data_IF_678206943984
#
_entry.id   IF_678206943984
#
_cell.length_a   1.000
_cell.length_b   1.000
_cell.length_c   1.000
_cell.angle_alpha   90.00
_cell.angle_beta   90.00
_cell.angle_gamma   90.00
#
_symmetry.space_group_name_H-M   'P 1'
#
loop_
_entity.id
_entity.type
_entity.pdbx_description
1 polymer ?
#
# COMPACT_ATOMS: atom_id res chain seq x y z
N UNK A 1 20.29 16.04 -3.60
CA UNK A 1 19.23 16.52 -2.32
C UNK A 1 18.20 15.56 -3.04
N UNK A 2 17.72 14.58 -1.54
CA UNK A 2 16.80 13.58 -1.91
C UNK A 2 15.34 14.64 -1.42
N UNK A 3 14.63 15.05 -2.82
CA UNK A 3 13.18 15.62 -2.65
C UNK A 3 12.24 14.13 -1.82
N UNK A 4 11.70 14.38 -0.39
CA UNK A 4 10.74 13.80 0.04
C UNK A 4 9.69 14.04 -0.67
N UNK A 5 9.67 12.69 -1.65
CA UNK A 5 8.00 12.87 -1.73
C UNK A 5 6.94 12.82 -0.51
N UNK A 6 5.80 13.41 -0.73
CA UNK A 6 4.55 13.52 -0.03
C UNK A 6 4.01 12.04 -0.21
N UNK A 7 3.99 11.71 0.89
CA UNK A 7 3.71 9.95 1.63
C UNK A 7 4.79 9.53 2.15
N UNK A 8 5.81 9.34 1.65
CA UNK A 8 7.36 8.30 2.66
C UNK A 8 7.14 8.92 3.86
N UNK A 9 7.03 10.02 4.44
CA UNK A 9 7.12 9.81 5.46
C UNK A 9 5.80 9.39 6.91
N UNK A 10 4.72 8.97 6.31
CA UNK A 10 3.84 8.21 6.41
C UNK A 10 3.76 6.90 6.42
N UNK A 11 4.33 6.80 5.00
CA UNK A 11 3.87 5.07 5.08
C UNK A 11 5.18 4.07 5.49
N UNK A 12 6.33 4.76 6.06
CA UNK A 12 7.67 4.29 7.36
C UNK A 12 6.83 3.89 8.75
N UNK A 13 6.49 5.22 8.54
CA UNK A 13 5.39 4.73 10.68
C UNK A 13 4.48 3.96 10.37
N UNK A 14 3.67 3.93 9.51
CA UNK A 14 2.65 3.56 9.53
C UNK A 14 2.85 1.45 8.68
N UNK A 15 4.14 1.45 7.86
CA UNK A 15 4.19 -0.26 7.85
C UNK A 15 4.95 -0.64 9.37
N UNK A 16 5.17 0.43 10.08
CA UNK A 16 5.97 -0.39 11.42
C UNK A 16 4.69 -0.42 12.61
N UNK A 17 4.09 0.17 12.32
CA UNK A 17 2.32 0.38 13.31
C UNK A 17 1.64 -1.11 12.85
N UNK A 18 1.54 -1.56 11.45
CA UNK A 18 0.90 -2.33 11.06
C UNK A 18 1.22 -4.04 11.20
N UNK A 19 2.60 -3.80 11.21
CA UNK A 19 3.57 -5.10 11.53
C UNK A 19 3.23 -5.28 12.84
N UNK A 20 3.81 -4.01 13.95
CA UNK A 20 3.27 -4.03 15.34
C UNK A 20 2.14 -4.74 15.84
N UNK A 21 0.91 -4.38 14.93
CA UNK A 21 -0.58 -4.80 14.81
C UNK A 21 -0.33 -6.20 14.89
N UNK A 22 -0.08 -6.58 13.76
CA UNK A 22 -0.13 -8.17 13.27
C UNK A 22 1.02 -9.07 14.15
N UNK A 23 2.07 -8.45 15.00
CA UNK A 23 3.05 -9.42 16.33
C UNK A 23 1.48 -9.56 17.15
N UNK A 24 0.63 -8.58 17.09
CA UNK A 24 -0.91 -8.91 18.45
C UNK A 24 -1.62 -9.71 17.93
N UNK A 25 -1.32 -10.71 16.50
CA UNK A 25 -2.20 -11.14 16.19
C UNK A 25 -3.73 -10.68 15.39
N UNK A 26 -3.65 -9.78 15.09
CA UNK A 26 -4.10 -8.83 14.16
C UNK A 26 -4.16 -9.51 12.76
N UNK A 27 -5.13 -10.04 12.14
CA UNK A 27 -5.26 -9.76 10.02
C UNK A 27 -4.96 -8.52 9.48
N UNK A 28 -3.75 -8.13 8.95
CA UNK A 28 -3.04 -7.06 8.70
C UNK A 28 -2.99 -7.56 6.78
N UNK A 29 -4.16 -6.11 6.24
CA UNK A 29 -3.62 -6.13 5.01
C UNK A 29 -3.02 -4.57 4.72
N UNK A 30 -1.45 -4.03 4.52
CA UNK A 30 -1.81 -3.09 3.72
C UNK A 30 -1.12 -2.89 2.63
N UNK A 31 -2.42 -1.64 1.76
CA UNK A 31 -2.74 -1.36 0.92
C UNK A 31 -1.70 -0.41 0.43
N UNK A 32 -0.97 -0.62 -0.84
CA UNK A 32 -0.75 0.77 -1.28
C UNK A 32 -1.19 1.19 -2.52
N UNK A 33 -0.40 2.09 -2.99
CA UNK A 33 -0.52 2.12 -4.88
C UNK A 33 0.05 1.93 -5.29
N UNK A 34 0.15 1.75 -7.25
CA UNK A 34 1.13 1.36 -7.59
C UNK A 34 2.35 1.67 -7.48
N UNK A 35 2.30 3.11 -7.36
CA UNK A 35 3.50 4.44 -7.18
C UNK A 35 4.56 4.14 -6.23
N UNK A 36 3.65 3.78 -4.58
CA UNK A 36 4.56 3.98 -3.49
C UNK A 36 4.69 2.09 -3.31
N UNK A 37 4.24 1.02 -3.90
CA UNK A 37 4.81 -0.17 -4.08
C UNK A 37 6.06 -0.14 -4.80
N UNK A 38 6.11 0.16 -5.80
CA UNK A 38 7.39 0.09 -6.53
C UNK A 38 8.39 1.24 -5.76
N UNK A 39 8.28 2.39 -5.30
CA UNK A 39 8.94 3.09 -4.67
C UNK A 39 9.76 2.38 -3.11
N UNK A 40 8.60 1.67 -2.79
CA UNK A 40 9.11 0.76 -1.06
C UNK A 40 10.07 -0.26 -1.83
N UNK A 41 9.70 -1.20 -2.73
CA UNK A 41 10.60 -2.34 -3.46
C UNK A 41 12.12 -1.70 -3.34
N UNK A 42 11.89 -0.41 -4.20
CA UNK A 42 13.21 -0.09 -4.78
C UNK A 42 14.32 0.58 -3.88
N UNK A 43 13.10 1.30 -2.82
CA UNK A 43 14.52 1.70 -1.59
C UNK A 43 15.01 0.41 -0.26
N UNK A 44 13.76 -0.21 -0.30
CA UNK A 44 14.03 -1.88 0.54
C UNK A 44 14.54 -2.74 0.11
N UNK A 45 14.54 -2.87 -1.21
CA UNK A 45 14.89 -4.47 -1.90
C UNK A 45 13.49 -5.17 -2.33
N UNK A 46 13.65 -6.17 -3.35
CA UNK A 46 12.21 -6.51 -3.61
C UNK A 46 12.08 -7.88 -2.46
N UNK A 47 12.25 -8.22 -1.80
CA UNK A 47 12.01 -9.12 -0.25
C UNK A 47 11.58 -8.41 1.12
N UNK A 48 11.48 -6.92 0.58
CA UNK A 48 10.92 -5.97 1.89
C UNK A 48 9.97 -6.51 2.26
N UNK A 49 9.03 -6.58 1.93
CA UNK A 49 7.57 -7.18 2.05
C UNK A 49 7.28 -8.78 2.48
N UNK A 50 8.28 -9.46 2.53
CA UNK A 50 8.60 -10.84 3.15
C UNK A 50 8.40 -10.92 4.23
N UNK A 51 7.99 -11.81 5.00
CA UNK A 51 8.31 -12.90 6.64
C UNK A 51 7.35 -12.18 7.27
N UNK A 52 6.56 -11.99 7.08
CA UNK A 52 5.36 -11.90 8.32
C UNK A 52 3.92 -12.72 7.86
N UNK A 53 3.70 -14.14 8.40
CA UNK A 53 2.51 -15.37 8.52
C UNK A 53 1.62 -13.92 8.74
N UNK A 54 1.10 -14.05 7.73
CA UNK A 54 -0.70 -13.20 7.67
C UNK A 54 -0.79 -11.89 7.49
N UNK A 55 0.49 -11.25 7.30
CA UNK A 55 0.75 -9.62 7.01
C UNK A 55 0.77 -10.04 5.29
N UNK A 56 -0.64 -9.40 4.91
CA UNK A 56 -0.64 -9.19 3.31
C UNK A 56 -0.25 -7.47 2.66
N UNK A 57 0.22 -7.50 1.45
CA UNK A 57 0.72 -6.38 0.73
C UNK A 57 -0.29 -6.47 -0.17
N UNK A 58 -1.18 -5.42 -0.44
CA UNK A 58 -1.84 -5.55 -1.76
C UNK A 58 -2.09 -3.93 -2.32
N UNK A 59 -1.73 -3.35 -3.50
CA UNK A 59 -1.82 -3.13 -4.79
C UNK A 59 -3.25 -2.26 -5.39
N UNK A 60 -3.32 -1.38 -5.05
CA UNK A 60 -4.86 -0.50 -5.96
C UNK A 60 -3.64 0.43 -6.75
N UNK A 61 -4.74 0.85 -7.97
CA UNK A 61 -4.44 2.03 -8.75
C UNK A 61 -4.56 3.08 -7.94
N UNK A 62 -4.04 4.19 -8.00
CA UNK A 62 -4.44 5.47 -7.21
C UNK A 62 -4.64 6.54 -8.85
N UNK A 63 -5.38 5.95 -10.24
CA UNK A 63 -5.59 6.70 -11.23
C UNK A 63 -4.58 7.74 -11.94
N UNK A 64 -3.20 7.73 -11.31
CA UNK A 64 -2.62 8.86 -12.14
C UNK A 64 -1.83 8.02 -13.29
N UNK A 65 -1.43 9.01 -13.97
CA UNK A 65 -0.18 8.15 -14.93
C UNK A 65 0.76 7.76 -14.47
N UNK A 66 1.79 6.51 -15.00
CA UNK A 66 3.09 6.14 -14.91
C UNK A 66 3.64 6.85 -14.24
N UNK A 67 4.84 7.07 -12.97
CA UNK A 67 5.63 7.74 -12.95
C UNK A 67 6.94 7.31 -12.37
N UNK A 68 8.04 8.14 -12.70
CA UNK A 68 9.08 7.50 -12.34
C UNK A 68 9.18 7.62 -10.38
N UNK A 69 9.30 6.29 -9.56
CA UNK A 69 9.80 6.55 -8.33
C UNK A 69 10.43 7.63 -8.16
N UNK A 70 11.59 8.10 -8.78
CA UNK A 70 11.95 9.18 -8.02
C UNK A 70 11.40 10.39 -7.26
N UNK A 71 10.36 10.61 -8.64
CA UNK A 71 9.72 12.18 -8.66
C UNK A 71 9.03 12.28 -8.12
N UNK A 72 9.01 13.44 -7.26
CA UNK A 72 7.70 14.00 -6.16
C UNK A 72 6.38 13.73 -6.69
N UNK A 73 5.15 13.11 -6.00
CA UNK A 73 3.83 13.50 -6.69
C UNK A 73 3.31 14.58 -6.49
N UNK A 74 2.63 14.79 -7.19
CA UNK A 74 1.57 15.93 -7.37
C UNK A 74 0.16 15.25 -5.85
N UNK A 75 0.66 16.57 -4.73
CA UNK A 75 -0.25 15.93 -3.99
C UNK A 75 -1.59 16.37 -3.66
N UNK A 76 -1.99 17.56 -4.62
CA UNK A 76 -3.26 18.12 -4.97
C UNK A 76 -4.01 16.92 -6.54
N UNK A 77 -3.16 16.50 -7.03
CA UNK A 77 -3.26 15.70 -8.19
C UNK A 77 -3.80 14.46 -7.85
N UNK A 78 -3.14 13.84 -6.74
CA UNK A 78 -3.02 12.12 -6.22
C UNK A 78 -4.31 12.02 -5.36
N UNK A 79 -4.37 13.38 -4.62
CA UNK A 79 -6.23 13.23 -3.42
C UNK A 79 -6.81 13.21 -4.47
N UNK A 80 -7.13 14.37 -5.26
CA UNK A 80 -8.54 14.01 -6.64
C UNK A 80 -8.33 12.88 -7.13
N UNK A 81 -6.99 12.10 -7.63
CA UNK A 81 -7.60 11.10 -8.43
C UNK A 81 -7.69 9.86 -7.59
N UNK A 82 -7.23 9.79 -6.11
CA UNK A 82 -7.86 8.86 -5.21
C UNK A 82 -9.25 8.78 -4.68
N UNK A 83 -9.45 10.19 -4.79
CA UNK A 83 -11.01 10.52 -4.13
C UNK A 83 -12.18 9.99 -5.02
N UNK A 84 -11.92 9.66 -6.60
CA UNK A 84 -12.59 9.49 -7.84
C UNK A 84 -12.18 7.93 -8.01
N UNK A 85 -11.18 7.52 -8.02
CA UNK A 85 -10.87 6.38 -9.00
C UNK A 85 -10.25 5.14 -7.77
N UNK A 86 -10.23 5.52 -6.53
CA UNK A 86 -9.46 4.11 -5.84
C UNK A 86 -10.99 3.28 -5.18
N UNK A 87 -12.21 4.27 -5.29
CA UNK A 87 -13.53 3.36 -4.47
C UNK A 87 -13.56 1.88 -4.68
N UNK A 88 -13.62 2.31 -6.55
CA UNK A 88 -13.94 0.59 -7.21
C UNK A 88 -12.65 -0.70 -6.73
N UNK A 89 -11.76 -0.20 -6.98
CA UNK A 89 -10.33 -1.33 -6.71
C UNK A 89 -10.43 -1.63 -5.42
N UNK A 90 -10.78 -0.63 -4.52
CA UNK A 90 -10.79 -0.88 -3.42
C UNK A 90 -11.58 -1.71 -2.52
N UNK A 91 -13.11 -1.48 -3.26
CA UNK A 91 -14.15 -2.81 -2.50
C UNK A 91 -14.11 -3.89 -3.80
N UNK A 92 -13.34 -3.96 -4.36
CA UNK A 92 -12.76 -5.26 -5.09
C UNK A 92 -12.24 -6.28 -4.08
N UNK A 93 -10.90 -5.44 -3.16
CA UNK A 93 -10.24 -5.84 -2.77
C UNK A 93 -11.00 -6.47 -1.44
N UNK A 94 -11.54 -5.43 -0.44
CA UNK A 94 -12.19 -5.95 0.34
C UNK A 94 -13.11 -7.15 0.23
N UNK A 95 -13.64 -8.02 -1.21
CA UNK A 95 -14.26 -8.57 -1.33
C UNK A 95 -13.62 -10.11 -1.42
N UNK A 96 -12.48 -9.67 -2.09
CA UNK A 96 -11.32 -10.27 -2.25
C UNK A 96 -11.41 -11.07 -0.78
N UNK A 97 -10.90 -10.09 0.09
CA UNK A 97 -10.18 -10.53 1.15
C UNK A 97 -11.07 -11.27 2.53
N UNK A 98 -12.49 -11.16 2.29
CA UNK A 98 -13.76 -11.61 3.27
C UNK A 98 -14.04 -12.75 2.48
N UNK A 99 -13.65 -13.34 1.22
CA UNK A 99 -14.13 -14.82 0.67
C UNK A 99 -13.23 -15.92 1.17
N UNK A 100 -11.79 -15.54 1.72
CA UNK A 100 -10.98 -16.76 2.18
C UNK A 100 -11.54 -16.80 3.52
N UNK A 101 -12.21 -15.98 4.09
CA UNK A 101 -12.07 -16.67 5.79
C UNK A 101 -13.17 -17.39 5.76
N UNK A 102 -14.03 -18.04 4.86
CA UNK A 102 -15.03 -18.63 5.28
C UNK A 102 -14.86 -20.19 4.25
N UNK A 103 -13.84 -20.45 3.88
CA UNK A 103 -12.84 -21.97 3.65
C UNK A 103 -11.94 -22.51 4.47
N UNK A 104 -12.75 -21.90 5.80
CA UNK A 104 -11.92 -22.97 6.96
C UNK A 104 -13.29 -23.34 7.78
N UNK A 105 -14.40 -23.37 7.35
CA UNK A 105 -15.33 -24.29 8.21
C UNK A 105 -15.51 -25.75 7.97
#
# INVERSE_FOLDING_TARGET
MGSTSAGQGHINPMLKLAKLLNQKGFHVTFVNSKYNHKRLLRFRGPNSLDGLPDFRFEVIPDGLPPSDADVSQDVPALSQSTSTTCLVPFRNLLLQSTTCDLCHI
#
